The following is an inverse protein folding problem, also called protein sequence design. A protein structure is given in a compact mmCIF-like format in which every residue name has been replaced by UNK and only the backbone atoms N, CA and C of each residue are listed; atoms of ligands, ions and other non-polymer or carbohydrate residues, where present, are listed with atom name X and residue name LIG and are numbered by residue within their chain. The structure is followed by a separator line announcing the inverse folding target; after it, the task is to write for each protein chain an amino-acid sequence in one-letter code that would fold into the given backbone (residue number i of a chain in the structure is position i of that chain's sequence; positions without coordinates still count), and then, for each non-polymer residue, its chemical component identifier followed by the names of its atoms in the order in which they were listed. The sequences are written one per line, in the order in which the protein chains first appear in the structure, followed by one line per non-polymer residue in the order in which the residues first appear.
data_IF_804382794785
#
_entry.id   IF_804382794785
#
_cell.length_a   1.000
_cell.length_b   1.000
_cell.length_c   1.000
_cell.angle_alpha   90.00
_cell.angle_beta   90.00
_cell.angle_gamma   90.00
#
_symmetry.space_group_name_H-M   'P 1'
#
loop_
_entity.id
_entity.type
_entity.pdbx_description
1 polymer ?
#
# COMPACT_ATOMS: atom_id res chain seq x y z
N UNK A 1 -42.66 17.94 0.38
CA UNK A 1 -41.50 17.91 -1.03
C UNK A 1 -41.05 16.77 -0.59
N UNK A 2 -40.92 15.35 -1.61
CA UNK A 2 -40.31 14.34 -0.76
C UNK A 2 -39.99 13.32 -2.19
N UNK A 3 -38.49 13.67 -2.05
CA UNK A 3 -37.27 12.79 -2.92
C UNK A 3 -36.32 11.97 -1.77
N UNK A 4 -37.08 10.85 -1.19
CA UNK A 4 -36.35 9.59 -1.09
C UNK A 4 -35.22 9.35 -1.89
N UNK A 5 -34.05 10.01 -1.59
CA UNK A 5 -32.62 9.73 -2.28
C UNK A 5 -32.07 8.54 -1.42
N UNK A 6 -32.40 7.27 -2.01
CA UNK A 6 -31.26 5.89 -1.31
C UNK A 6 -30.35 6.46 -2.06
N UNK A 7 -29.20 6.46 -1.28
CA UNK A 7 -27.93 5.72 -2.25
C UNK A 7 -26.78 5.41 -0.79
N UNK A 8 -26.24 4.24 -0.11
CA UNK A 8 -25.05 4.00 -0.08
C UNK A 8 -24.78 4.13 1.36
N UNK A 9 -24.93 3.47 2.57
CA UNK A 9 -23.89 3.35 3.57
C UNK A 9 -22.56 3.72 3.90
N UNK A 10 -22.17 4.19 5.02
CA UNK A 10 -20.88 4.22 4.79
C UNK A 10 -20.15 2.89 5.18
N UNK A 11 -19.98 1.89 4.79
CA UNK A 11 -19.04 0.83 5.51
C UNK A 11 -17.42 1.47 5.05
N UNK A 12 -17.02 1.65 5.82
CA UNK A 12 -15.34 1.31 6.20
C UNK A 12 -15.17 1.97 7.68
N UNK A 13 -15.41 1.53 8.56
CA UNK A 13 -15.07 1.21 10.02
C UNK A 13 -14.54 -0.05 10.98
N UNK A 14 -14.84 -0.64 9.99
CA UNK A 14 -13.96 -1.93 10.48
C UNK A 14 -12.42 -2.06 9.66
N UNK A 15 -11.30 -1.16 8.97
CA UNK A 15 -10.53 -1.01 7.90
C UNK A 15 -9.27 -1.58 8.55
N UNK A 16 -8.95 -1.97 10.24
CA UNK A 16 -7.71 -2.52 10.88
C UNK A 16 -7.19 -3.72 10.98
N UNK A 17 -8.60 -5.10 10.58
CA UNK A 17 -8.72 -6.13 10.40
C UNK A 17 -8.66 -6.72 9.51
N UNK A 18 -9.14 -5.84 8.16
CA UNK A 18 -9.35 -6.14 6.67
C UNK A 18 -8.51 -6.76 6.10
N UNK A 19 -7.68 -8.23 6.54
CA UNK A 19 -6.55 -8.50 5.40
C UNK A 19 -7.74 -9.13 4.34
N UNK A 20 -6.96 -7.81 3.11
CA UNK A 20 -7.18 -8.24 1.71
C UNK A 20 -6.22 -8.52 1.14
N UNK A 21 -6.81 -9.21 -0.62
CA UNK A 21 -6.11 -10.54 -1.04
C UNK A 21 -5.10 -9.04 -1.95
N UNK A 22 -3.56 -9.56 -2.42
CA UNK A 22 -3.09 -8.66 -2.97
C UNK A 22 -3.28 -7.95 -3.99
N UNK A 23 -4.40 -8.42 -5.04
CA UNK A 23 -4.76 -7.76 -5.89
C UNK A 23 -6.11 -6.62 -5.28
N UNK A 24 -6.58 -6.83 -4.50
CA UNK A 24 -7.79 -6.45 -3.88
C UNK A 24 -7.11 -4.87 -3.39
N UNK A 25 -5.56 -5.18 -2.91
CA UNK A 25 -4.87 -3.89 -2.52
C UNK A 25 -4.39 -2.98 -3.60
N UNK A 26 -4.21 -3.68 -4.85
CA UNK A 26 -3.82 -2.83 -5.85
C UNK A 26 -4.94 -2.84 -6.57
N UNK A 27 -5.95 -3.04 -6.55
CA UNK A 27 -7.45 -2.46 -7.05
C UNK A 27 -7.60 -1.02 -6.27
N UNK A 28 -7.76 -1.24 -5.21
CA UNK A 28 -7.88 -0.41 -3.69
C UNK A 28 -6.80 0.88 -3.47
N UNK A 29 -6.06 0.56 -4.48
CA UNK A 29 -4.84 1.46 -4.54
C UNK A 29 -5.05 3.28 -3.98
N UNK A 30 -6.57 3.82 -4.42
CA UNK A 30 -6.68 5.10 -4.06
C UNK A 30 -7.29 4.93 -2.56
N UNK A 31 -7.31 3.74 -1.84
CA UNK A 31 -7.61 3.92 -0.43
C UNK A 31 -6.27 4.15 0.00
N UNK A 32 -4.86 3.85 -0.20
CA UNK A 32 -3.86 4.24 0.37
C UNK A 32 -2.98 5.66 -0.18
N UNK A 33 -3.93 6.21 -1.43
CA UNK A 33 -3.91 7.76 -1.94
C UNK A 33 -2.20 6.97 -2.89
N UNK A 34 -1.82 5.91 -2.99
CA UNK A 34 -1.05 5.18 -4.41
C UNK A 34 -1.37 4.59 -5.40
N UNK A 35 -0.18 4.90 -6.70
CA UNK A 35 -1.05 4.24 -7.90
C UNK A 35 -0.75 2.88 -7.41
N UNK A 36 -1.19 2.02 -8.60
CA UNK A 36 -1.37 0.44 -8.66
C UNK A 36 -0.45 0.23 -9.00
N UNK A 37 0.53 0.77 -9.48
CA UNK A 37 1.87 -0.09 -9.93
C UNK A 37 2.89 -0.32 -9.09
N UNK A 38 2.37 1.26 -7.97
CA UNK A 38 3.58 1.22 -6.72
C UNK A 38 3.26 0.27 -5.65
N UNK A 39 1.62 -0.29 -5.69
CA UNK A 39 1.42 -0.97 -4.54
C UNK A 39 2.08 -2.96 -5.72
N UNK A 40 1.87 -2.61 -6.70
CA UNK A 40 2.07 -4.17 -7.62
C UNK A 40 3.34 -4.29 -7.48
N UNK A 41 4.10 -3.33 -7.35
CA UNK A 41 6.01 -3.35 -7.15
C UNK A 41 6.18 -3.51 -5.98
N UNK A 42 5.63 -2.97 -4.98
CA UNK A 42 5.46 -3.51 -3.43
C UNK A 42 5.39 -4.58 -2.96
N UNK A 43 4.09 -5.20 -3.70
CA UNK A 43 3.92 -6.50 -3.38
C UNK A 43 4.34 -7.37 -4.11
N UNK A 44 5.16 -7.32 -5.15
CA UNK A 44 5.54 -8.01 -6.44
C UNK A 44 5.96 -9.58 -5.70
N UNK A 45 7.11 -9.46 -4.58
CA UNK A 45 7.23 -10.83 -3.82
C UNK A 45 6.49 -11.42 -3.21
N UNK A 46 5.10 -10.93 -2.86
CA UNK A 46 4.31 -11.30 -2.32
C UNK A 46 2.72 -12.41 -3.43
N UNK A 47 1.98 -13.51 -2.85
CA UNK A 47 1.43 -14.29 -3.37
C UNK A 47 0.37 -13.57 -3.58
N UNK A 48 -0.30 -14.08 -4.93
CA UNK A 48 -1.73 -13.13 -5.18
C UNK A 48 -2.98 -13.46 -4.18
N UNK A 49 -2.80 -14.72 -3.47
CA UNK A 49 -3.90 -15.45 -2.69
C UNK A 49 -3.00 -14.89 -1.28
N UNK A 50 -2.16 -14.31 -1.21
CA UNK A 50 -1.80 -13.57 0.08
C UNK A 50 -2.53 -12.41 0.68
N UNK A 51 -3.30 -13.00 2.55
CA UNK A 51 -4.00 -12.20 2.77
C UNK A 51 -3.16 -11.35 3.41
N UNK A 52 -3.30 -9.79 2.69
CA UNK A 52 -1.95 -8.89 3.37
C UNK A 52 -2.72 -8.02 4.44
N UNK A 53 -2.25 -7.43 5.79
CA UNK A 53 -2.84 -6.55 6.61
C UNK A 53 -2.05 -5.43 5.82
N UNK A 54 -3.25 -4.15 5.94
CA UNK A 54 -3.19 -2.48 5.70
C UNK A 54 -1.92 -2.25 6.40
N UNK A 55 -1.24 -2.77 7.47
CA UNK A 55 0.04 -2.48 8.16
C UNK A 55 1.06 -3.24 6.83
N UNK A 56 1.14 -4.43 6.59
CA UNK A 56 2.23 -4.86 5.90
C UNK A 56 2.31 -4.24 4.66
N UNK A 57 1.67 -3.64 4.03
CA UNK A 57 1.12 -3.47 2.54
C UNK A 57 1.77 -1.99 2.63
N UNK A 58 0.98 -1.44 3.92
CA UNK A 58 1.80 0.07 3.86
C UNK A 58 4.07 -0.21 4.51
N UNK A 59 3.89 -1.08 5.09
CA UNK A 59 5.49 -1.41 5.31
C UNK A 59 6.15 -1.69 4.10
N UNK A 60 5.29 -2.38 3.51
CA UNK A 60 6.12 -3.04 2.10
C UNK A 60 6.09 -1.33 0.49
N UNK A 61 5.31 -1.13 0.99
CA UNK A 61 5.00 0.37 0.08
C UNK A 61 6.25 1.47 0.53
N UNK A 62 6.43 1.42 2.08
CA UNK A 62 7.74 2.49 2.34
C UNK A 62 8.81 1.70 2.24
N UNK A 63 9.05 0.53 2.10
CA UNK A 63 10.66 -0.13 1.50
C UNK A 63 10.72 -0.44 -0.21
N UNK A 64 9.27 0.06 -0.86
CA UNK A 64 9.70 -0.26 -2.21
C UNK A 64 9.65 1.09 -2.44
N UNK A 65 9.25 2.50 -1.76
CA UNK A 65 8.94 3.78 -2.48
C UNK A 65 10.54 4.47 -1.76
N UNK A 66 10.55 4.37 -0.49
CA UNK A 66 12.15 4.64 0.30
C UNK A 66 12.68 3.10 0.46
N UNK A 67 13.17 2.58 -0.73
CA UNK A 67 14.36 1.87 -0.38
C UNK A 67 15.51 2.40 0.31
N UNK A 68 15.43 1.88 1.54
CA UNK A 68 16.43 2.19 2.62
C UNK A 68 17.24 2.68 1.78
N UNK A 69 17.83 3.79 1.18
CA UNK A 69 19.36 4.40 1.43
C UNK A 69 19.41 4.16 3.08
N UNK A 70 19.76 3.27 3.22
CA UNK A 70 21.39 3.69 4.33
C UNK A 70 22.08 4.42 2.89
N UNK A 71 21.91 5.25 3.63
CA UNK A 71 22.88 6.49 3.39
C UNK A 71 24.34 5.57 4.20
N UNK A 72 24.47 4.88 3.77
CA UNK A 72 25.67 4.39 3.82
C UNK A 72 26.72 5.45 3.63
N UNK A 73 27.01 6.76 4.35
CA UNK A 73 27.90 6.92 3.82
C UNK A 73 29.11 6.78 3.54
N UNK A 74 29.26 6.28 2.27
CA UNK A 74 30.41 5.61 1.32
C UNK A 74 31.25 6.97 1.27
N UNK A 75 31.94 7.58 2.12
CA UNK A 75 32.97 8.42 2.04
C UNK A 75 34.27 7.98 1.30
N UNK A 76 33.65 8.08 -0.19
CA UNK A 76 34.78 7.61 -1.22
C UNK A 76 35.57 8.82 -0.73
N UNK A 77 36.84 8.89 -0.23
CA UNK A 77 37.90 9.63 -0.25
C UNK A 77 38.55 8.72 -1.25
N UNK A 78 38.55 9.68 -2.31
CA UNK A 78 39.63 9.03 -3.43
C UNK A 78 40.63 9.71 -3.29
N UNK A 79 41.35 9.96 -2.69
CA UNK A 79 42.85 11.12 -2.20
C UNK A 79 43.49 10.11 -3.57
N UNK A 80 43.69 10.73 -4.72
CA UNK A 80 45.06 10.68 -5.36
C UNK A 80 45.09 11.93 -6.46
#
# INVERSE_FOLDING_TARGET
MSVKKTVREPVDVSNDLNKRTKQEWIEGAVVLKRERFEIAGALFDCKTDALLSRQEVNQKLEAYLRPVTKEETVNVDTKE
#
